data_IF_340192828988
#
_entry.id   IF_340192828988
#
_cell.length_a   1.000
_cell.length_b   1.000
_cell.length_c   1.000
_cell.angle_alpha   90.00
_cell.angle_beta   90.00
_cell.angle_gamma   90.00
#
_symmetry.space_group_name_H-M   'P 1'
#
loop_
_entity.id
_entity.type
_entity.pdbx_description
1 polymer ?
#
# COMPACT_ATOMS: atom_id res chain seq x y z
N UNK A 1 -3.89 41.18 -40.65
CA UNK A 1 -2.82 41.63 -39.52
C UNK A 1 -3.13 40.60 -38.14
N UNK A 2 -2.57 39.90 -38.31
CA UNK A 2 -2.43 38.46 -37.38
C UNK A 2 -1.96 38.66 -35.96
N UNK A 3 -2.95 38.32 -34.81
CA UNK A 3 -2.30 38.26 -33.86
C UNK A 3 -2.99 36.75 -33.09
N UNK A 4 -2.35 35.81 -33.33
CA UNK A 4 -2.67 34.51 -32.66
C UNK A 4 -2.21 34.81 -31.38
N UNK A 5 -3.29 34.44 -30.20
CA UNK A 5 -3.14 33.87 -28.69
C UNK A 5 -3.36 32.39 -28.62
N UNK A 6 -2.19 32.33 -27.88
CA UNK A 6 -1.98 31.03 -28.19
C UNK A 6 -2.51 29.72 -26.53
N UNK A 7 -2.67 29.21 -27.04
CA UNK A 7 -3.39 27.82 -26.07
C UNK A 7 -2.56 26.90 -25.99
N UNK A 8 -1.59 27.42 -24.82
CA UNK A 8 0.05 27.15 -24.34
C UNK A 8 0.06 27.04 -22.94
N UNK A 9 -1.19 27.72 -22.26
CA UNK A 9 -1.22 27.57 -20.76
C UNK A 9 -1.99 26.78 -20.00
N UNK A 10 -2.66 25.37 -20.05
CA UNK A 10 -3.42 24.41 -19.73
C UNK A 10 -2.46 23.48 -19.53
N UNK A 11 -0.88 22.72 -19.56
CA UNK A 11 -0.31 22.28 -19.15
C UNK A 11 0.28 22.38 -17.73
N UNK A 12 -1.13 22.20 -17.10
CA UNK A 12 -0.20 22.19 -15.27
C UNK A 12 0.65 20.91 -15.77
N UNK A 13 1.85 21.22 -14.93
CA UNK A 13 3.00 20.36 -14.88
C UNK A 13 2.51 19.31 -13.62
N UNK A 14 2.55 18.04 -14.29
CA UNK A 14 1.94 16.82 -14.06
C UNK A 14 3.45 15.67 -13.79
N UNK A 15 4.04 16.76 -12.95
CA UNK A 15 5.07 16.16 -12.62
C UNK A 15 5.26 14.73 -12.79
N UNK A 16 6.36 13.89 -13.27
CA UNK A 16 6.71 12.49 -13.75
C UNK A 16 6.29 12.26 -12.18
N UNK A 17 5.45 11.52 -11.72
CA UNK A 17 5.40 10.29 -9.99
C UNK A 17 6.64 9.69 -10.94
N UNK A 18 7.42 9.78 -10.12
CA UNK A 18 8.84 9.15 -10.01
C UNK A 18 8.01 7.42 -9.71
N UNK A 19 8.65 6.93 -10.16
CA UNK A 19 8.43 4.74 -9.55
C UNK A 19 8.36 4.80 -7.95
N UNK A 20 9.16 5.17 -7.51
CA UNK A 20 9.43 5.39 -6.05
C UNK A 20 8.26 6.47 -5.65
N UNK A 21 7.86 7.73 -6.12
CA UNK A 21 7.04 8.27 -5.25
C UNK A 21 5.64 6.93 -5.10
N UNK A 22 4.93 6.52 -6.43
CA UNK A 22 4.25 5.73 -6.65
C UNK A 22 4.37 4.61 -5.64
N UNK A 23 5.46 4.34 -5.33
CA UNK A 23 5.57 3.39 -4.44
C UNK A 23 5.18 3.14 -3.00
N UNK A 24 5.74 4.50 -2.66
CA UNK A 24 5.79 4.82 -1.55
C UNK A 24 4.32 5.08 -0.90
N UNK A 25 3.56 5.62 -1.83
CA UNK A 25 2.09 6.51 -1.90
C UNK A 25 1.42 4.73 -1.80
N UNK A 26 1.64 3.85 -2.15
CA UNK A 26 0.82 2.38 -2.55
C UNK A 26 1.39 1.74 -0.56
N UNK A 27 2.45 1.93 -0.30
CA UNK A 27 2.66 1.26 0.46
C UNK A 27 2.54 1.94 1.82
N UNK A 28 1.97 3.45 1.57
CA UNK A 28 1.73 3.99 2.67
C UNK A 28 0.03 3.04 2.72
N UNK A 29 -0.56 3.43 1.60
CA UNK A 29 -1.68 2.76 1.89
C UNK A 29 -2.26 1.29 1.96
N UNK A 30 -1.32 0.60 1.94
CA UNK A 30 -1.20 -0.91 2.57
C UNK A 30 -1.13 -0.70 4.01
N UNK A 31 -0.48 -0.20 4.57
CA UNK A 31 -0.27 0.08 6.27
C UNK A 31 -1.79 0.41 6.45
N UNK A 32 -2.15 1.66 5.76
CA UNK A 32 -3.54 2.37 6.78
C UNK A 32 -4.64 1.27 6.49
N UNK A 33 -4.81 0.41 5.59
CA UNK A 33 -5.44 -0.31 5.15
C UNK A 33 -5.06 -1.91 6.33
N UNK A 34 -3.86 -2.05 6.62
CA UNK A 34 -4.03 -3.06 7.41
C UNK A 34 -4.33 -2.54 8.84
N UNK A 35 -4.39 -1.24 9.65
CA UNK A 35 -4.28 -1.03 10.70
C UNK A 35 -6.00 -0.67 10.87
N UNK A 36 -7.00 -0.56 9.48
CA UNK A 36 -8.32 -0.66 9.75
C UNK A 36 -8.86 -1.89 10.10
N UNK A 37 -7.86 -2.64 9.42
CA UNK A 37 -8.86 -4.28 9.69
C UNK A 37 -8.05 -4.77 10.90
N UNK A 38 -6.65 -4.41 11.18
CA UNK A 38 -6.41 -4.76 13.23
C UNK A 38 -7.55 -4.11 13.54
N UNK A 39 -8.06 -3.29 13.58
CA UNK A 39 -9.23 -1.95 14.33
C UNK A 39 -10.04 -3.39 14.87
N UNK A 40 -10.23 -3.74 13.33
CA UNK A 40 -11.98 -4.85 13.33
C UNK A 40 -11.33 -6.14 13.94
N UNK A 41 -9.90 -6.27 13.77
CA UNK A 41 -10.11 -8.23 14.43
C UNK A 41 -9.69 -6.84 16.10
N UNK A 42 -9.85 -5.96 16.49
CA UNK A 42 -9.63 -6.12 18.11
C UNK A 42 -7.99 -6.07 18.80
N UNK A 43 -7.08 -6.08 17.64
CA UNK A 43 -5.75 -5.63 17.60
C UNK A 43 -5.56 -4.64 18.21
N UNK A 44 -4.21 -4.29 18.18
CA UNK A 44 -3.74 -2.78 18.40
C UNK A 44 -2.83 -2.40 17.65
N UNK A 45 -2.63 -1.11 17.01
CA UNK A 45 -2.40 -0.22 16.09
C UNK A 45 -1.08 -0.45 15.87
N UNK A 46 -0.46 -0.67 14.81
CA UNK A 46 1.12 -0.56 14.41
C UNK A 46 1.49 0.52 14.40
N UNK A 47 2.69 1.22 14.36
CA UNK A 47 3.16 2.48 14.26
C UNK A 47 3.93 2.72 12.62
N UNK A 48 3.88 3.95 12.10
CA UNK A 48 4.33 3.73 10.90
C UNK A 48 6.21 4.39 10.63
N UNK A 49 6.63 3.47 11.55
CA UNK A 49 7.99 4.03 11.64
C UNK A 49 9.32 3.21 11.22
N UNK A 50 10.17 3.12 11.85
CA UNK A 50 11.49 2.62 11.58
C UNK A 50 11.22 1.38 10.13
N UNK A 51 11.81 0.35 9.90
CA UNK A 51 11.37 -0.32 9.25
C UNK A 51 10.56 -0.55 8.29
N UNK A 52 9.34 -0.44 8.47
CA UNK A 52 8.14 0.04 7.87
C UNK A 52 8.18 1.63 7.21
N UNK A 53 8.28 2.39 7.89
CA UNK A 53 8.37 3.58 6.88
C UNK A 53 10.15 4.34 5.72
N UNK A 54 11.17 3.07 6.39
CA UNK A 54 11.70 2.90 5.68
C UNK A 54 12.11 2.15 4.69
N UNK A 55 10.97 1.17 4.34
CA UNK A 55 10.85 0.28 3.25
C UNK A 55 11.26 0.57 1.71
N UNK A 56 10.20 2.19 1.60
CA UNK A 56 10.40 2.26 -0.15
C UNK A 56 11.42 2.55 -1.10
N UNK A 57 12.28 3.22 0.64
CA UNK A 57 13.73 3.91 -0.22
C UNK A 57 14.60 2.79 0.43
N UNK A 58 14.26 1.43 0.69
CA UNK A 58 15.52 0.60 0.93
C UNK A 58 15.21 -0.26 -0.03
N UNK A 59 13.95 -0.57 -0.47
CA UNK A 59 13.79 -1.78 -2.12
C UNK A 59 14.21 -1.07 -3.05
N UNK A 60 14.35 0.95 -3.44
CA UNK A 60 14.55 0.77 -4.62
C UNK A 60 16.46 0.95 -4.42
N UNK A 61 16.61 0.74 -2.99
CA UNK A 61 18.65 0.69 -3.35
C UNK A 61 18.89 -0.69 -3.42
N UNK A 62 18.01 -1.88 -3.11
CA UNK A 62 17.95 -3.11 -3.43
C UNK A 62 18.41 -3.91 -5.08
N UNK A 63 17.94 -2.48 -5.82
CA UNK A 63 18.14 -2.59 -7.16
C UNK A 63 17.05 -3.04 -8.42
N UNK A 64 16.92 -3.26 -9.24
CA UNK A 64 15.96 -3.11 -9.61
C UNK A 64 14.78 -4.37 -10.26
N UNK A 65 15.90 -5.56 -9.58
CA UNK A 65 15.15 -6.95 -9.80
C UNK A 65 13.88 -7.12 -8.18
N UNK A 66 14.91 -7.07 -7.40
CA UNK A 66 13.96 -6.48 -6.38
C UNK A 66 12.91 -5.74 -6.23
N UNK A 67 13.05 -4.81 -6.34
CA UNK A 67 11.90 -3.94 -6.41
C UNK A 67 10.81 -4.42 -7.85
N UNK A 68 11.49 -5.22 -8.41
CA UNK A 68 10.06 -5.45 -9.62
C UNK A 68 9.18 -6.94 -9.12
N UNK A 69 10.11 -7.38 -8.21
CA UNK A 69 9.52 -8.34 -7.13
C UNK A 69 8.36 -7.96 -5.88
N UNK A 70 9.02 -6.55 -5.38
CA UNK A 70 8.27 -5.92 -4.36
C UNK A 70 6.31 -5.50 -4.81
N UNK A 71 6.62 -4.71 -5.60
CA UNK A 71 5.46 -4.14 -6.78
C UNK A 71 4.52 -5.55 -7.06
N UNK A 72 5.14 -6.54 -7.60
CA UNK A 72 4.36 -8.05 -8.39
C UNK A 72 3.64 -8.22 -6.82
N UNK A 73 4.13 -8.89 -5.52
CA UNK A 73 4.08 -8.91 -4.29
C UNK A 73 2.40 -7.83 -3.45
N UNK A 74 3.22 -6.41 -3.61
CA UNK A 74 2.15 -5.66 -3.70
C UNK A 74 1.11 -5.47 -4.05
N UNK A 75 1.05 -5.85 -5.32
CA UNK A 75 -0.29 -6.61 -6.25
C UNK A 75 -0.98 -7.18 -5.72
N UNK A 76 -0.39 -8.65 -5.22
CA UNK A 76 -0.83 -9.56 -4.94
C UNK A 76 -1.36 -9.26 -3.67
N UNK A 77 -0.79 -8.58 -2.79
CA UNK A 77 -1.54 -8.65 -0.97
C UNK A 77 -2.78 -7.50 -1.88
N UNK A 78 -3.00 -6.73 -2.38
CA UNK A 78 -3.99 -5.61 -3.29
C UNK A 78 -5.12 -6.54 -3.65
N UNK A 79 -4.54 -7.63 -4.30
CA UNK A 79 -5.61 -8.04 -4.48
C UNK A 79 -6.56 -8.93 -3.60
N UNK A 80 -5.75 -9.23 -2.54
CA UNK A 80 -6.55 -9.95 -1.38
C UNK A 80 -7.28 -9.23 -0.58
N UNK A 81 -6.50 -7.82 -0.15
CA UNK A 81 -7.17 -6.98 1.01
C UNK A 81 -8.17 -6.38 0.50
N UNK A 82 -8.32 -5.39 -0.34
CA UNK A 82 -9.22 -4.80 -1.08
C UNK A 82 -10.94 -5.37 -1.05
N UNK A 83 -10.53 -6.50 -1.82
CA UNK A 83 -12.31 -7.40 -1.73
C UNK A 83 -12.12 -7.85 0.20
N UNK A 84 -11.27 -8.43 0.62
CA UNK A 84 -11.38 -8.69 2.05
C UNK A 84 -11.67 -7.56 3.01
N UNK A 85 -11.29 -6.68 2.87
CA UNK A 85 -11.66 -5.20 3.52
C UNK A 85 -12.96 -4.71 3.11
N UNK A 86 -13.45 -4.92 2.11
CA UNK A 86 -14.67 -4.20 1.10
C UNK A 86 -16.26 -5.44 2.07
N UNK A 87 -15.76 -6.42 2.48
CA UNK A 87 -16.36 -7.58 2.61
C UNK A 87 -16.60 -7.75 4.35
N UNK A 88 -15.66 -7.03 4.97
CA UNK A 88 -15.67 -6.49 6.26
C UNK A 88 -16.45 -5.61 6.48
N UNK A 89 -16.45 -4.39 6.23
CA UNK A 89 -17.33 -3.07 5.96
C UNK A 89 -18.79 -3.50 5.56
N UNK A 90 -18.98 -4.52 4.63
CA UNK A 90 -20.14 -4.98 4.83
C UNK A 90 -20.52 -5.81 6.11
N UNK A 91 -19.86 -6.19 6.70
CA UNK A 91 -20.68 -6.98 7.85
C UNK A 91 -20.42 -6.01 9.00
N UNK A 92 -19.52 -5.23 9.14
CA UNK A 92 -19.45 -4.11 10.14
C UNK A 92 -21.22 -3.60 9.86
N UNK A 93 -21.25 -2.98 8.50
CA UNK A 93 -22.77 -2.00 8.45
C UNK A 93 -23.69 -2.69 8.74
N UNK A 94 -23.60 -4.32 8.83
CA UNK A 94 -25.16 -5.24 9.13
C UNK A 94 -24.78 -5.06 11.15
N UNK A 95 -23.91 -4.54 11.58
CA UNK A 95 -24.01 -4.34 12.89
C UNK A 95 -23.07 -6.18 13.34
N UNK A 96 -22.85 -6.97 12.65
CA UNK A 96 -22.34 -8.14 12.59
C UNK A 96 -20.73 -8.09 13.21
N UNK A 97 -20.34 -9.65 13.74
CA UNK A 97 -19.09 -9.40 14.59
C UNK A 97 -18.10 -9.69 13.20
N UNK A 98 -16.59 -8.59 13.10
CA UNK A 98 -16.08 -8.82 12.34
C UNK A 98 -14.29 -9.60 12.93
N UNK A 99 -14.32 -9.28 14.15
CA UNK A 99 -12.94 -10.13 14.84
C UNK A 99 -12.71 -11.22 14.18
N UNK A 100 -13.06 -12.05 14.01
CA UNK A 100 -12.53 -13.18 13.43
C UNK A 100 -12.23 -13.67 11.86
N UNK A 101 -13.44 -13.14 11.04
CA UNK A 101 -12.50 -13.30 9.57
C UNK A 101 -11.78 -11.56 9.56
N UNK A 102 -11.53 -10.51 10.38
CA UNK A 102 -10.57 -9.47 10.37
C UNK A 102 -9.12 -10.00 10.73
N UNK A 103 -9.03 -11.09 11.84
CA UNK A 103 -8.02 -11.43 11.97
C UNK A 103 -7.69 -12.36 11.38
N UNK A 104 -8.02 -13.08 10.39
CA UNK A 104 -7.64 -14.40 9.54
C UNK A 104 -6.88 -13.26 8.34
N UNK A 105 -7.95 -11.94 7.99
CA UNK A 105 -7.32 -11.02 6.95
C UNK A 105 -5.56 -10.40 7.17
N UNK A 106 -6.02 -10.01 8.81
CA UNK A 106 -4.67 -9.33 9.21
C UNK A 106 -3.52 -10.03 9.21
N UNK A 107 -3.60 -11.99 9.97
CA UNK A 107 -2.63 -12.49 9.54
C UNK A 107 -2.10 -12.51 8.05
N UNK A 108 -2.68 -12.71 6.95
CA UNK A 108 -2.54 -12.76 5.52
C UNK A 108 -1.18 -11.48 5.48
N UNK A 109 -2.19 -10.34 5.77
CA UNK A 109 -1.39 -8.93 5.05
C UNK A 109 -0.22 -8.82 5.80
N UNK A 110 -0.05 -9.12 7.37
CA UNK A 110 1.07 -8.97 7.61
C UNK A 110 1.89 -9.70 7.54
N UNK A 111 1.79 -11.05 7.34
CA UNK A 111 2.81 -12.21 7.06
C UNK A 111 3.49 -11.65 5.62
N UNK A 112 2.70 -11.51 4.25
CA UNK A 112 3.17 -11.09 3.15
C UNK A 112 3.73 -9.33 3.34
N UNK A 113 3.79 -8.40 3.90
CA UNK A 113 4.44 -7.66 4.89
C UNK A 113 5.74 -7.87 5.01
N UNK A 114 5.45 -8.73 6.39
CA UNK A 114 6.99 -8.92 6.43
C UNK A 114 8.03 -9.77 5.48
N UNK A 115 7.34 -10.44 4.59
CA UNK A 115 8.02 -10.97 3.84
C UNK A 115 8.74 -9.85 2.42
N UNK A 116 7.85 -8.88 2.43
CA UNK A 116 8.21 -7.03 1.52
C UNK A 116 9.29 -6.76 2.18
N UNK A 117 9.45 -6.80 3.37
CA UNK A 117 10.74 -6.33 4.71
C UNK A 117 11.61 -7.01 4.51
N UNK A 118 11.89 -8.83 4.11
CA UNK A 118 12.88 -9.42 4.38
C UNK A 118 13.69 -9.74 2.80
N UNK A 119 12.68 -8.61 1.69
CA UNK A 119 13.35 -8.75 0.32
C UNK A 119 14.68 -7.89 0.40
N UNK A 120 14.46 -6.54 1.14
CA UNK A 120 15.41 -5.57 1.53
C UNK A 120 16.71 -6.02 2.64
N UNK A 121 16.72 -7.51 3.05
CA UNK A 121 17.77 -7.57 4.10
C UNK A 121 18.70 -8.51 3.11
N UNK A 122 18.22 -9.74 2.38
CA UNK A 122 18.91 -10.66 1.98
C UNK A 122 19.46 -9.79 1.24
N UNK A 123 21.18 -10.31 1.24
CA UNK A 123 22.70 -10.43 0.73
C UNK A 123 22.38 -11.16 -0.98
#
# INVERSE_FOLDING_TARGET
MSALNHPDQLFASAQPQTAQGTLAERWQSLHENAQIIASMAALATESYDGEIAEFPERICEAGDERLAWAELTLEDIDAIMQPGLTALLAIQARGQDTTAPALALWREVHASRASLLALCQAR
#
